data_IF_372831441834
#
_entry.id   IF_372831441834
#
_cell.length_a   1.000
_cell.length_b   1.000
_cell.length_c   1.000
_cell.angle_alpha   90.00
_cell.angle_beta   90.00
_cell.angle_gamma   90.00
#
_symmetry.space_group_name_H-M   'P 1'
#
loop_
_entity.id
_entity.type
_entity.pdbx_description
1 polymer ?
#
# COMPACT_ATOMS: atom_id res chain seq x y z
N UNK A 1 -15.44 -22.47 17.16
CA UNK A 1 -15.01 -21.94 15.51
C UNK A 1 -14.15 -20.54 16.41
N UNK A 2 -13.34 -20.36 15.52
CA UNK A 2 -12.46 -18.90 16.08
C UNK A 2 -13.41 -17.87 16.33
N UNK A 3 -12.74 -17.03 17.35
CA UNK A 3 -13.47 -15.84 17.36
C UNK A 3 -13.02 -14.59 16.82
N UNK A 4 -13.93 -13.87 16.39
CA UNK A 4 -13.25 -13.04 15.07
C UNK A 4 -13.92 -11.51 15.48
N UNK A 5 -12.82 -10.70 15.79
CA UNK A 5 -13.23 -9.11 16.06
C UNK A 5 -13.26 -8.10 14.94
N UNK A 6 -13.72 -7.26 14.92
CA UNK A 6 -13.71 -6.08 14.06
C UNK A 6 -13.26 -4.83 14.71
N UNK A 7 -12.52 -4.02 14.12
CA UNK A 7 -11.94 -2.61 14.84
C UNK A 7 -11.95 -2.02 13.89
N UNK A 8 -11.65 -0.51 14.03
CA UNK A 8 -11.63 0.45 12.53
C UNK A 8 -10.16 0.40 12.11
N UNK A 9 -9.75 0.98 10.79
CA UNK A 9 -8.97 0.54 10.00
C UNK A 9 -7.10 1.46 11.06
N UNK A 10 -7.78 2.94 11.85
CA UNK A 10 -7.02 3.39 12.89
C UNK A 10 -6.48 2.20 13.83
N UNK A 11 -7.19 1.35 14.40
CA UNK A 11 -7.06 0.92 15.81
C UNK A 11 -5.87 -0.20 15.46
N UNK A 12 -6.27 -1.03 14.31
CA UNK A 12 -5.38 -2.06 13.91
C UNK A 12 -3.81 -1.62 13.17
N UNK A 13 -4.14 -0.37 13.03
CA UNK A 13 -3.17 0.40 12.08
C UNK A 13 -1.65 1.23 12.75
N UNK A 14 -0.27 0.67 12.67
CA UNK A 14 0.67 2.00 13.76
C UNK A 14 1.05 3.41 13.06
N UNK A 15 1.21 3.04 11.85
CA UNK A 15 1.05 4.14 10.82
C UNK A 15 -0.07 4.35 10.28
N UNK A 16 -0.62 5.45 9.93
CA UNK A 16 -0.83 6.25 8.81
C UNK A 16 -0.64 6.92 7.74
N UNK A 17 0.05 7.64 7.22
CA UNK A 17 0.91 9.09 6.96
C UNK A 17 0.91 9.13 5.28
N UNK A 18 0.92 10.07 4.83
CA UNK A 18 0.98 10.90 3.57
C UNK A 18 2.75 10.91 3.30
N UNK A 19 2.98 10.42 2.69
CA UNK A 19 4.57 10.13 1.60
C UNK A 19 4.87 11.63 1.91
N UNK A 20 6.49 11.57 1.14
CA UNK A 20 7.15 12.92 1.45
C UNK A 20 7.14 14.24 -0.06
N UNK A 21 7.34 14.92 -0.20
CA UNK A 21 7.32 16.34 -1.28
C UNK A 21 8.98 15.83 -1.45
N UNK A 22 9.07 15.16 -2.58
CA UNK A 22 10.44 14.91 -2.85
C UNK A 22 11.27 15.71 -3.36
N UNK A 23 12.55 15.90 -3.92
CA UNK A 23 13.16 16.73 -4.66
C UNK A 23 13.60 15.27 -5.64
N UNK A 24 13.36 15.54 -6.48
CA UNK A 24 13.48 14.24 -7.54
C UNK A 24 14.77 14.52 -8.26
N UNK A 25 15.61 13.91 -8.37
CA UNK A 25 16.99 13.88 -9.40
C UNK A 25 16.81 12.30 -10.52
N UNK A 26 17.55 12.64 -11.65
CA UNK A 26 18.07 11.67 -12.77
C UNK A 26 18.40 10.43 -12.49
N UNK A 27 19.91 11.05 -11.34
CA UNK A 27 21.26 10.15 -11.42
C UNK A 27 20.74 9.36 -10.08
N UNK A 28 21.16 8.21 -10.03
CA UNK A 28 21.23 7.54 -8.58
C UNK A 28 22.56 7.71 -7.87
N UNK A 29 22.51 7.90 -6.82
CA UNK A 29 23.99 8.01 -5.62
C UNK A 29 23.60 7.22 -4.62
N UNK A 30 25.04 7.23 -3.80
CA UNK A 30 24.84 6.50 -2.75
C UNK A 30 23.43 7.25 -1.57
N UNK A 31 22.80 8.48 -1.64
CA UNK A 31 22.06 9.40 -0.46
C UNK A 31 20.55 9.23 -1.46
N UNK A 32 20.40 8.32 -2.63
CA UNK A 32 19.15 8.04 -3.26
C UNK A 32 18.47 7.42 -2.73
N UNK A 33 17.32 7.57 -2.67
CA UNK A 33 16.06 6.65 -2.41
C UNK A 33 15.27 6.89 -3.26
N UNK A 34 14.24 5.63 -3.52
CA UNK A 34 13.36 5.24 -4.86
C UNK A 34 12.00 5.57 -4.25
N UNK A 35 11.83 6.38 -4.88
CA UNK A 35 10.01 7.08 -4.42
C UNK A 35 8.91 6.75 -5.57
N UNK A 36 8.48 5.76 -4.84
CA UNK A 36 7.13 5.34 -5.79
C UNK A 36 6.23 6.62 -5.47
N UNK A 37 5.38 6.75 -6.32
CA UNK A 37 3.59 7.70 -6.68
C UNK A 37 2.61 6.63 -7.27
N UNK A 38 1.56 7.52 -7.25
CA UNK A 38 0.53 6.90 -7.75
C UNK A 38 0.35 6.19 -8.72
N UNK A 39 1.53 6.39 -9.73
CA UNK A 39 1.21 5.54 -11.10
C UNK A 39 1.93 4.18 -10.78
N UNK A 40 2.68 4.22 -9.91
CA UNK A 40 2.95 3.17 -9.49
C UNK A 40 2.45 2.12 -8.95
N UNK A 41 1.31 1.97 -8.49
CA UNK A 41 0.48 1.24 -7.76
C UNK A 41 -1.18 0.95 -8.51
N UNK A 42 -0.77 -0.56 -9.18
CA UNK A 42 -2.11 -1.22 -10.10
C UNK A 42 -1.92 -2.53 -9.60
N UNK A 43 -3.21 -3.04 -9.44
CA UNK A 43 -3.66 -4.51 -9.63
C UNK A 43 -3.09 -4.60 -8.27
N UNK A 44 -3.44 -4.35 -7.19
CA UNK A 44 -2.81 -4.48 -5.85
C UNK A 44 -1.50 -5.29 -5.95
N UNK A 45 -0.45 -4.51 -6.98
CA UNK A 45 0.50 -4.95 -7.06
C UNK A 45 1.23 -3.37 -6.97
N UNK A 46 2.67 -3.37 -7.22
CA UNK A 46 3.62 -2.12 -6.73
C UNK A 46 4.94 -2.17 -8.41
N UNK A 47 4.69 -1.31 -9.58
CA UNK A 47 5.72 -1.57 -10.31
C UNK A 47 6.72 -0.37 -9.92
N UNK A 48 7.77 -0.55 -10.07
CA UNK A 48 9.15 0.49 -10.27
C UNK A 48 8.87 1.67 -11.41
N UNK A 49 8.89 0.35 -12.60
CA UNK A 49 8.66 0.81 -13.98
C UNK A 49 8.32 2.50 -13.83
N UNK A 50 7.55 3.19 -13.02
CA UNK A 50 7.33 4.91 -12.83
C UNK A 50 7.64 5.69 -11.67
N UNK A 51 8.74 4.84 -10.96
CA UNK A 51 9.38 4.91 -9.74
C UNK A 51 10.72 6.36 -10.25
N UNK A 52 10.81 7.12 -9.08
CA UNK A 52 11.62 8.24 -9.21
C UNK A 52 12.48 7.81 -8.33
N UNK A 53 13.77 9.01 -8.17
CA UNK A 53 14.76 9.04 -7.06
C UNK A 53 14.77 10.15 -6.13
N UNK A 54 14.72 10.51 -5.19
CA UNK A 54 15.28 11.34 -4.58
C UNK A 54 16.33 11.60 -3.73
N UNK A 55 17.28 12.84 -3.94
CA UNK A 55 18.13 12.83 -3.80
C UNK A 55 17.92 13.11 -1.79
N UNK A 56 18.40 12.66 -0.76
CA UNK A 56 18.42 12.76 0.78
C UNK A 56 19.21 13.91 1.22
N UNK A 57 20.25 14.33 0.70
CA UNK A 57 20.71 15.57 1.16
C UNK A 57 19.94 16.92 0.43
N UNK A 58 19.64 17.02 -0.30
CA UNK A 58 18.30 18.09 -0.71
C UNK A 58 16.86 17.99 0.13
N UNK A 59 16.59 16.85 -0.11
CA UNK A 59 15.49 16.40 1.10
C UNK A 59 15.18 15.24 1.85
N UNK A 60 15.64 14.81 2.97
CA UNK A 60 15.44 14.07 4.02
C UNK A 60 14.20 13.26 4.05
N UNK A 61 14.35 12.06 4.41
CA UNK A 61 13.14 10.95 4.63
C UNK A 61 12.67 10.96 5.71
N UNK A 62 12.06 11.17 6.61
CA UNK A 62 11.54 10.32 7.74
C UNK A 62 11.95 9.18 7.99
N UNK A 63 12.38 8.81 8.91
CA UNK A 63 12.42 7.35 8.85
C UNK A 63 11.18 6.37 9.31
N UNK A 64 10.39 6.89 9.39
CA UNK A 64 9.45 6.74 9.66
C UNK A 64 8.22 5.98 8.15
N UNK A 65 8.68 6.98 7.04
CA UNK A 65 8.05 7.08 5.72
C UNK A 65 9.21 6.27 5.13
N UNK A 66 10.44 5.53 5.76
CA UNK A 66 11.00 4.81 5.05
C UNK A 66 10.20 3.18 4.83
N UNK A 67 9.61 2.78 3.56
CA UNK A 67 8.81 1.69 3.27
C UNK A 67 9.56 0.53 4.19
N UNK A 68 8.75 -0.92 4.24
CA UNK A 68 8.82 -1.79 4.75
C UNK A 68 8.20 -2.97 4.05
N UNK A 69 8.67 -4.05 4.66
CA UNK A 69 7.97 -5.45 3.61
C UNK A 69 6.68 -5.36 4.42
N UNK A 70 5.52 -5.70 3.85
CA UNK A 70 3.72 -5.81 3.98
C UNK A 70 3.44 -4.36 4.17
N UNK A 71 4.47 -3.52 4.32
CA UNK A 71 3.65 -2.24 4.20
C UNK A 71 2.33 -2.11 3.09
N UNK A 72 1.22 -1.22 3.33
CA UNK A 72 0.32 -1.15 2.70
C UNK A 72 0.05 0.22 1.67
N UNK A 73 0.12 0.51 0.32
CA UNK A 73 0.08 1.56 0.30
C UNK A 73 -1.18 2.02 -0.43
N UNK A 74 -1.84 2.94 -0.36
CA UNK A 74 -3.16 3.57 -0.89
C UNK A 74 -2.73 5.24 -2.04
N UNK A 75 -3.26 4.71 -3.07
CA UNK A 75 -3.36 6.40 -4.00
C UNK A 75 -4.11 7.60 -3.29
N UNK A 76 -3.24 8.63 -2.71
CA UNK A 76 -4.69 9.22 -1.29
C UNK A 76 -5.09 9.87 -2.88
N UNK A 77 -5.03 10.54 -3.76
CA UNK A 77 -5.10 11.61 -4.69
C UNK A 77 -5.35 11.01 -6.52
N UNK A 78 -5.84 11.65 -7.12
CA UNK A 78 -6.08 10.67 -9.04
C UNK A 78 -7.05 10.63 -9.00
N UNK A 79 -7.58 11.23 -10.43
CA UNK A 79 -8.90 10.87 -11.20
C UNK A 79 -9.11 9.52 -11.50
N UNK A 80 -9.84 8.36 -10.99
CA UNK A 80 -9.73 7.06 -11.06
C UNK A 80 -9.02 5.97 -10.75
N UNK A 81 -8.00 6.91 -9.83
CA UNK A 81 -6.82 6.44 -9.09
C UNK A 81 -6.76 6.52 -7.77
N UNK A 82 -7.48 7.45 -7.44
CA UNK A 82 -8.07 7.84 -5.98
C UNK A 82 -8.41 6.20 -5.31
N UNK A 83 -7.76 5.65 -3.56
CA UNK A 83 -8.30 4.55 -3.75
C UNK A 83 -7.58 3.17 -3.85
N UNK A 84 -6.62 3.18 -4.76
CA UNK A 84 -6.39 1.94 -5.10
C UNK A 84 -4.89 1.88 -4.24
N UNK A 85 -5.32 0.22 -3.96
CA UNK A 85 -4.85 -0.20 -2.88
C UNK A 85 -3.71 -1.38 -3.43
N UNK A 86 -2.41 -1.47 -2.99
CA UNK A 86 -1.12 -2.59 -3.07
C UNK A 86 -0.19 -2.46 -1.60
N UNK A 87 -0.06 -3.75 -1.76
CA UNK A 87 0.88 -4.44 -0.98
C UNK A 87 2.01 -4.67 -1.06
N UNK A 88 3.34 -3.83 -0.28
CA UNK A 88 4.66 -4.46 -0.52
C UNK A 88 5.14 -5.47 -0.37
N UNK A 89 5.51 -6.44 -0.88
CA UNK A 89 6.07 -8.26 -0.59
C UNK A 89 7.51 -7.93 -0.87
N UNK A 90 8.11 -7.38 -0.82
CA UNK A 90 9.44 -7.20 -0.73
C UNK A 90 10.16 -5.85 -0.94
N UNK A 91 11.56 -5.08 0.04
CA UNK A 91 11.57 -4.37 -0.52
C UNK A 91 13.69 -4.43 -0.40
N UNK A 92 13.78 -4.22 -1.48
CA UNK A 92 15.15 -4.68 -1.31
C UNK A 92 16.15 -3.40 -1.97
N UNK A 93 15.47 -2.27 -1.75
CA UNK A 93 16.22 -0.67 -2.05
C UNK A 93 15.87 0.23 -0.98
N UNK A 94 16.27 1.33 -0.45
CA UNK A 94 15.91 2.02 0.19
C UNK A 94 14.69 2.90 -0.56
N UNK A 95 13.49 2.72 0.24
CA UNK A 95 12.55 3.28 -0.70
C UNK A 95 11.32 4.14 0.07
N UNK A 96 10.37 4.99 -0.52
CA UNK A 96 9.71 6.16 0.12
C UNK A 96 8.05 6.24 -0.48
N UNK A 97 7.22 6.86 -0.16
CA UNK A 97 6.10 7.35 -1.07
C UNK A 97 6.49 8.82 -1.78
N UNK A 98 5.58 9.35 -2.19
CA UNK A 98 5.68 10.82 -2.77
C UNK A 98 4.32 11.17 -2.05
N UNK A 99 4.01 12.64 -1.78
CA UNK A 99 2.55 13.34 -1.10
C UNK A 99 1.12 12.76 -1.57
N UNK A 100 0.97 11.84 -2.76
CA UNK A 100 0.26 11.14 -3.50
C UNK A 100 -0.75 10.05 -3.22
N UNK A 101 0.26 9.82 -2.06
CA UNK A 101 0.39 8.54 -1.56
C UNK A 101 0.26 8.24 -0.31
N UNK A 102 -0.76 7.50 0.54
CA UNK A 102 -0.61 6.65 1.93
C UNK A 102 -0.16 5.53 2.29
N UNK A 103 1.31 5.74 3.15
CA UNK A 103 1.46 4.61 3.68
C UNK A 103 0.53 4.15 5.21
N UNK A 104 -0.22 2.73 4.72
CA UNK A 104 -0.28 2.11 6.24
C UNK A 104 0.48 1.36 6.70
N UNK A 105 0.50 1.04 7.79
CA UNK A 105 1.77 0.10 8.87
C UNK A 105 0.84 -0.64 9.70
N UNK A 106 0.71 -2.08 9.71
CA UNK A 106 -0.14 -2.50 10.81
C UNK A 106 0.18 -2.61 11.87
N UNK A 107 -0.71 -2.80 12.99
CA UNK A 107 0.39 -3.42 14.65
C UNK A 107 0.70 -4.63 14.66
N UNK A 108 1.13 -5.12 15.64
CA UNK A 108 1.62 -6.58 16.45
C UNK A 108 0.26 -7.30 16.32
N UNK A 109 -1.24 -6.52 16.38
CA UNK A 109 -1.99 -7.24 16.88
C UNK A 109 -2.56 -7.92 15.38
N UNK A 110 -1.78 -7.77 14.47
CA UNK A 110 -2.87 -8.38 13.02
C UNK A 110 -1.13 -8.84 12.55
N UNK A 111 -1.68 -9.79 11.86
CA UNK A 111 -0.94 -10.37 10.85
C UNK A 111 -0.27 -9.42 9.22
N UNK A 112 0.83 -8.96 8.98
CA UNK A 112 0.74 -8.12 8.49
C UNK A 112 0.39 -8.61 6.43
N UNK A 113 0.47 -9.84 6.48
CA UNK A 113 -0.05 -10.49 5.47
C UNK A 113 -1.48 -10.31 5.06
N UNK A 114 -1.95 -10.73 6.44
CA UNK A 114 -3.41 -10.52 6.21
C UNK A 114 -3.82 -9.54 6.49
N UNK A 115 -3.32 -8.41 6.77
CA UNK A 115 -3.64 -7.23 6.61
C UNK A 115 -3.97 -6.55 5.56
N UNK A 116 -2.58 -6.78 4.57
CA UNK A 116 -2.71 -6.51 3.75
C UNK A 116 -4.19 -6.66 2.73
N UNK A 117 -4.49 -7.84 2.73
CA UNK A 117 -5.56 -8.59 2.11
C UNK A 117 -6.85 -8.16 2.95
N UNK A 118 -7.28 -7.92 3.96
CA UNK A 118 -7.93 -7.24 4.22
C UNK A 118 -8.39 -5.64 3.88
N UNK A 119 -7.36 -4.92 4.08
CA UNK A 119 -7.65 -3.59 3.30
C UNK A 119 -7.82 -3.85 1.78
N UNK A 120 -7.21 -4.56 1.13
CA UNK A 120 -7.66 -4.72 -0.66
C UNK A 120 -9.21 -5.26 -0.12
N UNK A 121 -9.56 -6.13 0.67
CA UNK A 121 -10.72 -6.12 0.44
C UNK A 121 -12.13 -4.98 0.08
N UNK A 122 -11.63 -4.29 1.23
CA UNK A 122 -12.40 -2.86 1.43
C UNK A 122 -12.45 -1.58 0.36
N UNK A 123 -11.45 -2.27 -0.50
CA UNK A 123 -11.33 -0.78 -2.03
C UNK A 123 -12.57 -0.36 -2.26
N UNK A 124 -13.55 -1.06 -2.53
CA UNK A 124 -14.45 0.11 -3.15
C UNK A 124 -14.95 0.84 -2.09
N UNK A 125 -15.02 0.51 -0.71
CA UNK A 125 -15.49 1.54 0.54
C UNK A 125 -14.40 2.71 0.55
N UNK A 126 -12.97 2.51 0.39
CA UNK A 126 -12.07 2.72 0.48
C UNK A 126 -12.42 4.08 -0.59
N UNK A 127 -11.91 3.86 -1.52
CA UNK A 127 -12.77 4.51 -2.71
C UNK A 127 -13.80 5.72 -3.19
N UNK A 128 -14.73 4.92 -1.90
CA UNK A 128 -15.93 6.09 -2.06
C UNK A 128 -15.69 7.34 -1.33
N UNK A 129 -14.37 7.45 -0.08
CA UNK A 129 -14.01 8.10 0.81
C UNK A 129 -13.30 9.33 0.01
N UNK A 130 -12.82 9.44 -1.16
CA UNK A 130 -12.15 10.31 -2.23
C UNK A 130 -13.09 11.48 -2.15
N UNK A 131 -12.56 12.43 -1.72
CA UNK A 131 -13.32 13.91 -1.74
C UNK A 131 -13.00 15.16 -2.82
N UNK A 132 -13.73 16.12 -3.15
CA UNK A 132 -13.19 17.02 -3.80
C UNK A 132 -14.12 17.63 -5.33
N UNK A 133 -13.95 18.62 -5.85
CA UNK A 133 -14.46 19.03 -7.23
C UNK A 133 -13.82 18.73 -7.80
N UNK A 134 -14.25 18.41 -9.19
CA UNK A 134 -13.87 18.17 -10.72
C UNK A 134 -12.35 18.33 -10.32
N UNK A 135 -11.56 17.25 -10.92
CA UNK A 135 -10.47 16.68 -11.30
C UNK A 135 -9.06 16.84 -10.08
N UNK A 136 -9.83 17.56 -8.70
CA UNK A 136 -8.65 16.67 -7.56
C UNK A 136 -9.75 15.96 -6.51
N UNK A 137 -9.72 14.70 -6.76
CA UNK A 137 -10.04 14.14 -5.34
C UNK A 137 -9.13 13.48 -4.81
N UNK A 138 -9.26 13.99 -3.41
CA UNK A 138 -8.44 13.50 -2.35
C UNK A 138 -9.28 12.30 -1.16
N UNK A 139 -8.49 11.18 -1.03
CA UNK A 139 -8.66 10.05 0.25
C UNK A 139 -8.92 11.23 1.84
N UNK A 140 -10.05 11.37 2.08
CA UNK A 140 -9.70 12.24 3.66
C UNK A 140 -9.35 10.64 4.63
N UNK A 141 -8.31 10.77 4.93
CA UNK A 141 -7.39 9.82 6.07
C UNK A 141 -8.06 9.99 7.00
N UNK A 142 -8.74 10.98 7.90
CA UNK A 142 -9.36 10.63 8.75
C UNK A 142 -10.78 9.81 8.95
N UNK A 143 -11.31 9.93 7.54
CA UNK A 143 -12.49 8.83 7.51
C UNK A 143 -11.60 7.58 7.30
N UNK A 144 -10.69 7.58 6.21
CA UNK A 144 -9.85 6.19 6.19
C UNK A 144 -9.65 5.47 7.62
N UNK A 145 -9.22 6.30 8.72
CA UNK A 145 -9.13 5.66 10.27
C UNK A 145 -10.08 5.40 10.46
N UNK A 146 -10.94 5.78 10.71
CA UNK A 146 -12.65 5.73 11.68
C UNK A 146 -13.49 4.96 10.76
N UNK A 147 -13.91 5.19 9.36
CA UNK A 147 -14.97 4.38 8.67
C UNK A 147 -14.64 3.41 8.68
N UNK A 148 -13.75 3.11 7.91
CA UNK A 148 -12.98 1.42 7.42
C UNK A 148 -13.00 0.32 8.27
N UNK A 149 -13.82 -0.03 8.72
CA UNK A 149 -14.14 -1.28 9.48
C UNK A 149 -12.71 -2.68 9.29
N UNK A 150 -11.98 -3.41 9.64
CA UNK A 150 -11.45 -4.26 9.89
C UNK A 150 -12.21 -5.66 9.95
N UNK A 151 -12.20 -7.12 9.84
CA UNK A 151 -12.83 -7.92 10.66
C UNK A 151 -11.32 -9.03 10.32
N UNK A 152 -11.24 -9.69 11.65
CA UNK A 152 -10.52 -10.67 11.11
C UNK A 152 -10.61 -11.58 12.76
N UNK A 153 -9.72 -13.08 12.33
CA UNK A 153 -10.26 -13.87 13.79
C UNK A 153 -8.51 -13.40 14.91
N UNK A 154 -9.51 -13.62 15.94
CA UNK A 154 -8.59 -13.22 17.07
C UNK A 154 -7.10 -13.76 17.31
N UNK A 155 -7.23 -15.26 16.77
CA UNK A 155 -6.42 -16.14 16.41
C UNK A 155 -5.46 -15.62 15.25
N UNK A 156 -4.21 -15.14 15.97
CA UNK A 156 -2.87 -14.79 14.73
C UNK A 156 -2.38 -16.30 14.26
N UNK A 157 -2.60 -17.02 14.27
CA UNK A 157 -2.41 -18.31 13.12
C UNK A 157 -3.14 -18.36 12.28
N UNK A 158 -4.63 -18.38 12.60
CA UNK A 158 -5.54 -18.32 11.94
C UNK A 158 -5.38 -17.04 10.51
N UNK A 159 -5.24 -15.78 11.28
CA UNK A 159 -4.52 -14.95 10.32
C UNK A 159 -3.92 -15.17 9.58
N UNK A 160 -2.45 -15.59 10.15
CA UNK A 160 -1.11 -16.31 8.83
C UNK A 160 -1.76 -17.04 7.85
N UNK A 161 -2.03 -18.58 8.31
CA UNK A 161 -3.13 -19.33 7.80
C UNK A 161 -4.19 -18.36 5.92
N UNK A 162 -4.68 -17.54 6.86
CA UNK A 162 -5.48 -17.04 5.76
C UNK A 162 -4.72 -15.78 5.04
N UNK A 163 -3.94 -15.23 5.10
CA UNK A 163 -3.16 -14.35 4.26
C UNK A 163 -1.93 -15.38 3.46
N UNK A 164 -1.33 -16.25 3.97
CA UNK A 164 -0.91 -17.50 2.90
C UNK A 164 -1.39 -17.57 1.77
N UNK A 165 -2.94 -18.47 2.27
CA UNK A 165 -3.58 -19.05 1.28
C UNK A 165 -3.61 -18.17 -0.02
N UNK A 166 -4.19 -16.79 0.55
CA UNK A 166 -4.47 -15.82 -0.98
C UNK A 166 -3.26 -15.35 -1.56
N UNK A 167 -1.95 -15.33 -0.53
CA UNK A 167 -0.89 -15.21 -1.29
C UNK A 167 -0.61 -15.81 -2.37
N UNK A 168 -0.59 -17.28 -1.86
CA UNK A 168 -0.51 -18.09 -3.11
C UNK A 168 -1.26 -18.15 -4.42
N UNK A 169 -2.84 -17.80 -4.08
CA UNK A 169 -4.06 -17.69 -5.27
C UNK A 169 -3.42 -15.84 -6.09
N UNK A 170 -3.02 -14.81 -5.25
CA UNK A 170 -2.34 -14.46 -5.91
C UNK A 170 -1.16 -14.29 -7.11
N UNK A 171 -0.39 -15.29 -6.47
CA UNK A 171 1.09 -15.47 -7.08
C UNK A 171 0.92 -16.43 -8.10
N UNK A 172 -0.14 -17.21 -7.88
CA UNK A 172 -0.59 -18.32 -9.04
C UNK A 172 -1.84 -17.57 -10.19
N UNK A 173 -2.19 -16.75 -10.18
CA UNK A 173 -2.89 -15.61 -10.89
C UNK A 173 -1.70 -15.03 -11.65
N UNK A 174 -0.37 -13.92 -10.85
CA UNK A 174 0.19 -13.35 -11.70
C UNK A 174 1.09 -14.32 -12.54
N UNK A 175 1.42 -15.63 -12.22
CA UNK A 175 2.08 -16.55 -13.20
C UNK A 175 1.43 -17.17 -14.08
N UNK A 176 0.32 -16.95 -13.89
CA UNK A 176 -0.38 -17.10 -15.62
C UNK A 176 -0.79 -16.04 -16.42
N UNK A 177 -0.40 -14.98 -15.77
CA UNK A 177 -0.51 -14.28 -16.31
C UNK A 177 0.42 -14.00 -17.38
N UNK A 178 1.98 -14.21 -16.87
CA UNK A 178 2.99 -14.28 -17.71
C UNK A 178 3.01 -15.17 -18.30
N UNK A 179 2.64 -16.11 -17.96
CA UNK A 179 2.72 -17.67 -19.12
C UNK A 179 1.78 -16.84 -20.23
N UNK A 180 0.84 -16.45 -19.86
CA UNK A 180 0.00 -16.04 -20.90
C UNK A 180 0.66 -14.72 -22.01
N UNK A 181 1.30 -13.62 -21.18
CA UNK A 181 1.38 -13.03 -21.96
C UNK A 181 2.68 -13.37 -23.42
N UNK A 182 3.41 -14.47 -22.80
CA UNK A 182 4.14 -14.68 -22.98
C UNK A 182 3.81 -16.15 -24.29
N UNK A 183 2.99 -16.53 -24.23
CA UNK A 183 2.65 -17.22 -25.44
C UNK A 183 1.53 -16.33 -26.31
N UNK A 184 1.37 -15.20 -26.55
CA UNK A 184 0.73 -14.49 -27.61
C UNK A 184 1.90 -13.54 -27.85
N UNK A 185 2.42 -14.77 -29.19
CA UNK A 185 3.63 -14.12 -30.04
C UNK A 185 3.20 -14.19 -31.49
#
# INVERSE_FOLDING_TARGET
MARVVAKSLGEVTSIITKGVAPKYVEEANENTVIVLNQKCNRDFSISLEFARLNDCREKSVPQERMLREFDVLINSTGTGTAGRVAQLFAVTEPMTIDGHMILLRPTDEIDPLYYGYAVKSHYAEIEKLAEGSTGQTEINRKRLETEIRITFPEDIQCQKKIGRLLYQIDQKIRNNKEINNNLVV
#
